data_IF_163003501125
#
_entry.id   IF_163003501125
#
_cell.length_a   1.000
_cell.length_b   1.000
_cell.length_c   1.000
_cell.angle_alpha   90.00
_cell.angle_beta   90.00
_cell.angle_gamma   90.00
#
_symmetry.space_group_name_H-M   'P 1'
#
loop_
_entity.id
_entity.type
_entity.pdbx_description
1 polymer ?
#
# COMPACT_ATOMS: atom_id res chain seq x y z
N UNK A 1 9.78 -16.52 14.41
CA UNK A 1 10.87 -15.94 13.59
C UNK A 1 10.64 -15.57 12.09
N UNK A 2 11.11 -14.68 11.52
CA UNK A 2 10.83 -14.63 10.19
C UNK A 2 11.66 -14.84 9.51
N UNK A 3 11.56 -15.56 7.95
CA UNK A 3 12.18 -15.95 7.30
C UNK A 3 12.25 -14.50 6.15
N UNK A 4 13.56 -14.27 5.94
CA UNK A 4 14.08 -13.43 4.26
C UNK A 4 14.90 -13.73 4.26
N UNK A 5 14.83 -13.67 2.41
CA UNK A 5 15.99 -14.08 1.58
C UNK A 5 16.11 -13.36 0.83
N UNK A 6 17.76 -13.21 0.55
CA UNK A 6 18.03 -12.92 -0.64
C UNK A 6 17.93 -13.27 -1.80
N UNK A 7 18.03 -12.35 -3.10
CA UNK A 7 17.36 -12.93 -4.36
C UNK A 7 18.21 -12.49 -5.53
N UNK A 8 17.93 -12.94 -6.67
CA UNK A 8 18.55 -12.48 -8.05
C UNK A 8 17.48 -12.02 -8.75
N UNK A 9 17.02 -10.40 -8.40
CA UNK A 9 16.31 -9.08 -8.38
C UNK A 9 16.94 -9.41 -10.33
N UNK A 10 15.44 -9.62 -11.22
CA UNK A 10 15.22 -8.82 -12.19
C UNK A 10 15.06 -7.34 -12.06
N UNK A 11 16.21 -6.16 -12.73
CA UNK A 11 16.16 -5.14 -12.35
C UNK A 11 16.63 -3.86 -13.16
N UNK A 12 15.79 -2.61 -13.19
CA UNK A 12 16.15 -1.83 -14.72
C UNK A 12 18.15 -1.58 -14.64
N UNK A 13 18.56 -1.23 -15.23
CA UNK A 13 19.95 -0.86 -15.60
C UNK A 13 19.85 0.78 -14.95
N UNK A 14 20.87 1.22 -14.62
CA UNK A 14 20.97 2.55 -13.09
C UNK A 14 20.46 3.65 -14.51
N UNK A 15 20.55 3.96 -16.21
CA UNK A 15 20.50 5.00 -16.61
C UNK A 15 18.86 4.35 -17.19
N UNK A 16 18.32 3.42 -16.77
CA UNK A 16 16.97 3.09 -17.17
C UNK A 16 15.84 3.50 -16.09
N UNK A 17 16.74 3.50 -14.66
CA UNK A 17 15.59 3.17 -13.38
C UNK A 17 14.41 3.96 -13.01
N UNK A 18 14.91 5.65 -13.26
CA UNK A 18 13.94 6.27 -13.45
C UNK A 18 12.74 6.14 -14.51
N UNK A 19 12.94 5.90 -15.62
CA UNK A 19 12.16 5.88 -16.39
C UNK A 19 11.48 4.45 -16.39
N UNK A 20 11.96 3.27 -15.66
CA UNK A 20 11.54 2.30 -15.69
C UNK A 20 9.95 2.41 -14.48
N UNK A 21 10.50 2.57 -13.39
CA UNK A 21 9.90 2.95 -12.18
C UNK A 21 8.28 3.48 -12.42
N UNK A 22 7.30 2.70 -12.08
CA UNK A 22 5.98 3.37 -11.68
C UNK A 22 5.26 3.60 -10.68
N UNK A 23 4.02 3.96 -10.38
CA UNK A 23 3.24 3.62 -8.86
C UNK A 23 2.62 2.20 -9.48
N UNK A 24 2.81 2.22 -8.07
CA UNK A 24 1.74 0.45 -8.19
C UNK A 24 0.26 0.39 -8.64
N UNK A 25 -0.17 -0.33 -9.70
CA UNK A 25 -0.89 -0.79 -10.55
C UNK A 25 -2.73 -0.06 -9.66
N UNK A 26 -2.96 -0.30 -8.27
CA UNK A 26 -3.93 0.07 -7.64
C UNK A 26 -4.18 1.81 -7.33
N UNK A 27 -2.95 2.59 -7.69
CA UNK A 27 -2.90 4.12 -7.74
C UNK A 27 -3.26 4.68 -8.79
N UNK A 28 -3.33 4.20 -9.71
CA UNK A 28 -3.67 4.88 -11.03
C UNK A 28 -4.79 3.65 -11.76
N UNK A 29 -5.82 4.62 -12.41
CA UNK A 29 -6.86 4.00 -13.37
C UNK A 29 -6.24 3.65 -14.92
N UNK A 30 -7.16 3.36 -15.66
CA UNK A 30 -6.40 2.80 -17.05
C UNK A 30 -6.25 3.94 -17.99
N UNK A 31 -6.85 4.86 -17.91
CA UNK A 31 -6.75 6.17 -18.79
C UNK A 31 -5.38 6.94 -17.89
N UNK A 32 -5.87 7.11 -16.76
CA UNK A 32 -4.24 7.92 -16.37
C UNK A 32 -2.94 6.68 -16.59
N UNK A 33 -2.96 5.31 -16.69
CA UNK A 33 -2.01 4.78 -17.24
C UNK A 33 -2.02 4.99 -18.38
N UNK A 34 -2.41 4.91 -19.14
CA UNK A 34 -2.68 5.15 -20.26
C UNK A 34 -1.81 6.39 -21.08
N UNK A 35 -2.12 7.73 -20.19
CA UNK A 35 -1.22 8.85 -20.61
C UNK A 35 -0.06 8.78 -20.13
N UNK A 36 0.57 8.03 -19.04
CA UNK A 36 1.88 8.06 -18.66
C UNK A 36 2.61 7.46 -19.13
N UNK A 37 1.78 5.70 -20.16
CA UNK A 37 2.75 5.10 -21.08
C UNK A 37 2.24 5.49 -22.24
N UNK A 38 1.93 6.21 -22.77
CA UNK A 38 1.94 6.82 -24.14
C UNK A 38 2.98 7.65 -24.32
N UNK A 39 3.59 8.77 -22.82
CA UNK A 39 4.55 9.31 -23.04
C UNK A 39 5.83 8.93 -22.18
N UNK A 40 5.51 7.72 -21.89
CA UNK A 40 6.68 7.00 -21.18
C UNK A 40 6.80 5.24 -21.80
N UNK A 41 7.03 4.97 -22.36
CA UNK A 41 7.21 3.67 -23.47
C UNK A 41 7.99 2.54 -22.58
N UNK A 42 8.59 3.33 -21.35
CA UNK A 42 9.60 2.13 -20.66
C UNK A 42 9.28 2.24 -19.46
N UNK A 43 7.89 2.83 -18.75
CA UNK A 43 6.92 2.61 -17.76
C UNK A 43 6.61 1.33 -17.48
N UNK A 44 6.61 0.93 -16.27
CA UNK A 44 6.77 -0.43 -15.68
C UNK A 44 5.08 -0.39 -15.91
N UNK A 45 3.82 0.25 -15.81
CA UNK A 45 2.66 0.33 -15.88
C UNK A 45 2.50 -0.44 -17.09
N UNK A 46 3.44 -0.49 -18.26
CA UNK A 46 2.92 -1.15 -19.34
C UNK A 46 2.84 -3.05 -18.94
N UNK A 47 3.73 -3.06 -18.00
CA UNK A 47 3.16 -4.29 -17.16
C UNK A 47 2.39 -4.62 -15.91
N UNK A 48 2.36 -3.70 -15.22
CA UNK A 48 1.16 -3.94 -14.18
C UNK A 48 0.14 -3.88 -14.50
N UNK A 49 -0.73 -2.46 -15.81
CA UNK A 49 -1.71 -2.27 -16.36
C UNK A 49 -1.66 -2.46 -17.65
N UNK A 50 -1.49 -3.53 -18.03
CA UNK A 50 -1.15 -3.74 -19.44
C UNK A 50 -2.30 -3.36 -20.54
N UNK A 51 -3.62 -3.63 -19.67
CA UNK A 51 -5.04 -3.05 -20.61
C UNK A 51 -4.98 -2.16 -21.24
N UNK A 52 -3.88 -1.23 -20.57
CA UNK A 52 -4.03 0.28 -21.62
C UNK A 52 -3.28 0.33 -23.11
N UNK A 53 -2.46 -1.08 -23.35
CA UNK A 53 -1.69 -1.14 -24.26
C UNK A 53 -3.05 -1.91 -25.36
N UNK A 54 -4.14 -2.82 -24.69
CA UNK A 54 -5.22 -3.17 -25.80
C UNK A 54 -5.89 -2.23 -25.83
N UNK A 55 -7.07 -2.94 -27.10
CA UNK A 55 -8.46 -1.88 -27.21
C UNK A 55 -9.13 -1.32 -26.00
N UNK A 56 -9.72 -0.53 -25.90
CA UNK A 56 -10.78 0.44 -25.05
C UNK A 56 -11.30 -0.94 -24.50
N UNK A 57 -12.32 -1.60 -25.27
CA UNK A 57 -13.06 -2.63 -24.65
C UNK A 57 -13.19 -3.95 -24.35
N UNK A 58 -11.49 -3.96 -24.20
CA UNK A 58 -10.94 -4.76 -23.68
C UNK A 58 -11.26 -4.85 -22.34
N UNK A 59 -12.17 -5.97 -21.87
CA UNK A 59 -12.26 -6.18 -20.26
C UNK A 59 -11.09 -6.17 -19.30
N UNK A 60 -11.04 -5.99 -18.24
CA UNK A 60 -9.61 -6.03 -17.10
C UNK A 60 -9.38 -7.17 -16.79
N UNK A 61 -9.98 -7.92 -17.04
CA UNK A 61 -9.66 -9.62 -16.22
C UNK A 61 -9.73 -10.70 -17.52
N UNK A 62 -9.94 -9.53 -19.03
CA UNK A 62 -9.55 -10.73 -20.16
C UNK A 62 -8.21 -11.43 -20.52
N UNK A 63 -8.15 -12.52 -20.80
CA UNK A 63 -6.54 -13.35 -20.91
C UNK A 63 -6.04 -13.08 -21.36
N UNK A 64 -6.02 -12.06 -22.73
CA UNK A 64 -5.07 -11.42 -23.19
C UNK A 64 -4.33 -9.95 -22.52
N UNK A 65 -4.90 -9.65 -21.41
CA UNK A 65 -4.25 -8.99 -20.31
C UNK A 65 -3.15 -9.33 -19.64
N UNK A 66 -3.03 -10.62 -19.00
CA UNK A 66 -2.27 -11.04 -18.68
C UNK A 66 -0.79 -11.69 -20.10
N UNK A 67 -1.61 -12.14 -20.82
CA UNK A 67 -0.62 -12.30 -22.17
C UNK A 67 0.27 -11.27 -22.08
N UNK A 68 -0.27 -9.98 -22.26
CA UNK A 68 0.41 -8.89 -23.11
C UNK A 68 1.41 -8.03 -21.41
N UNK A 69 1.28 -8.04 -20.71
CA UNK A 69 1.78 -7.96 -19.16
C UNK A 69 3.21 -9.36 -19.92
N UNK A 70 3.17 -10.26 -19.98
CA UNK A 70 3.84 -11.26 -19.93
C UNK A 70 5.49 -10.73 -21.33
N UNK A 71 4.55 -10.91 -22.30
CA UNK A 71 4.85 -10.03 -23.05
C UNK A 71 6.05 -8.74 -23.03
N UNK A 72 5.26 -7.63 -22.43
CA UNK A 72 6.22 -6.46 -22.36
C UNK A 72 7.34 -6.74 -21.13
N UNK A 73 7.38 -7.84 -20.17
CA UNK A 73 8.21 -7.97 -19.39
C UNK A 73 9.38 -9.21 -19.93
N UNK A 74 9.22 -9.94 -20.73
CA UNK A 74 9.70 -10.47 -21.85
C UNK A 74 10.64 -9.41 -23.05
N UNK A 75 9.63 -8.28 -23.23
CA UNK A 75 10.75 -7.38 -24.47
C UNK A 75 11.26 -6.70 -23.92
N UNK A 76 11.25 -6.19 -22.32
CA UNK A 76 12.01 -4.95 -21.26
C UNK A 76 13.22 -6.32 -21.25
N UNK A 77 12.82 -7.38 -20.76
CA UNK A 77 14.55 -8.17 -20.51
C UNK A 77 14.97 -8.47 -21.61
N UNK A 78 14.65 -8.89 -22.71
CA UNK A 78 15.27 -9.10 -24.18
C UNK A 78 16.31 -8.02 -24.65
N UNK A 79 15.72 -6.81 -24.56
CA UNK A 79 16.20 -5.77 -24.96
C UNK A 79 17.37 -4.92 -23.87
N UNK A 80 17.24 -5.78 -22.95
CA UNK A 80 18.20 -5.72 -21.64
C UNK A 80 18.06 -4.12 -21.09
N UNK A 81 16.77 -3.76 -21.26
CA UNK A 81 16.57 -2.51 -20.00
C UNK A 81 16.02 -3.36 -18.38
N UNK A 82 15.67 -4.36 -18.45
CA UNK A 82 16.18 -5.22 -17.16
C UNK A 82 16.53 -6.14 -17.50
N UNK A 83 17.70 -6.13 -16.50
CA UNK A 83 18.92 -7.47 -16.45
C UNK A 83 18.80 -8.00 -14.76
N UNK A 84 18.87 -9.41 -15.22
CA UNK A 84 18.64 -10.11 -13.55
C UNK A 84 20.35 -10.22 -12.95
N UNK A 85 20.24 -9.83 -11.97
CA UNK A 85 21.44 -10.02 -10.83
C UNK A 85 22.16 -11.36 -11.03
N UNK A 86 23.39 -11.19 -11.12
CA UNK A 86 24.50 -12.91 -11.38
C UNK A 86 24.29 -13.59 -10.13
N UNK A 87 24.29 -13.18 -8.97
CA UNK A 87 23.74 -13.56 -7.32
C UNK A 87 22.82 -13.27 -6.67
N UNK A 88 22.15 -13.83 -5.31
CA UNK A 88 21.28 -13.43 -4.58
C UNK A 88 21.83 -12.00 -4.11
N UNK A 89 21.15 -11.27 -3.71
CA UNK A 89 21.58 -9.72 -3.32
C UNK A 89 20.38 -9.74 -2.25
N UNK A 90 20.54 -8.64 -0.90
CA UNK A 90 19.55 -7.87 -0.42
C UNK A 90 19.81 -6.48 -1.46
N UNK A 91 18.96 -5.35 -1.22
CA UNK A 91 18.49 -4.13 -1.47
C UNK A 91 18.33 -3.30 -0.86
N UNK A 92 18.87 -2.08 -0.50
CA UNK A 92 18.47 -0.84 0.55
C UNK A 92 17.91 -0.49 -0.48
N UNK A 93 16.50 -0.11 0.20
CA UNK A 93 15.02 1.27 -0.46
C UNK A 93 14.97 2.35 0.27
N UNK A 94 15.60 3.41 0.04
CA UNK A 94 15.11 4.80 0.34
C UNK A 94 14.60 5.34 -0.25
N UNK A 95 13.43 6.16 0.27
CA UNK A 95 12.58 6.89 0.12
C UNK A 95 12.85 8.30 0.62
N UNK A 96 12.70 9.66 0.00
CA UNK A 96 12.65 10.63 1.04
C UNK A 96 11.43 11.27 0.32
N UNK A 97 10.96 11.92 1.12
CA UNK A 97 9.50 12.99 0.83
C UNK A 97 9.57 14.38 2.10
N UNK A 98 9.64 15.31 1.37
CA UNK A 98 9.30 16.75 2.27
C UNK A 98 10.50 16.56 3.34
N UNK A 99 11.85 16.01 3.12
CA UNK A 99 12.64 15.67 4.29
C UNK A 99 12.80 14.70 5.32
N UNK A 100 11.45 13.93 5.01
CA UNK A 100 11.59 12.56 5.73
C UNK A 100 11.60 11.52 4.58
N UNK A 101 12.98 10.72 5.75
CA UNK A 101 13.49 9.41 5.09
C UNK A 101 12.86 7.96 5.76
N UNK A 102 12.60 7.66 4.50
CA UNK A 102 12.46 5.97 5.28
C UNK A 102 13.23 5.01 4.52
N UNK A 103 14.08 4.10 4.80
CA UNK A 103 14.50 3.32 4.30
C UNK A 103 14.46 2.00 4.97
N UNK A 104 14.40 1.05 3.79
CA UNK A 104 14.12 -0.70 4.02
C UNK A 104 15.14 -1.61 3.43
N UNK A 105 14.78 -2.34 3.75
CA UNK A 105 15.45 -3.55 3.07
C UNK A 105 14.72 -4.03 2.23
N UNK A 106 15.01 -4.77 1.01
CA UNK A 106 14.45 -5.59 -0.24
C UNK A 106 14.96 -7.02 -0.21
N UNK A 107 14.17 -7.32 -0.18
CA UNK A 107 14.64 -9.19 0.08
C UNK A 107 12.96 -9.86 -0.34
N UNK A 108 13.29 -11.60 -0.32
CA UNK A 108 12.02 -12.17 -0.06
C UNK A 108 11.48 -12.96 1.07
N UNK A 109 9.95 -12.40 1.64
CA UNK A 109 9.71 -13.29 2.83
C UNK A 109 8.88 -14.65 2.47
N UNK A 110 9.12 -15.62 3.19
CA UNK A 110 8.35 -16.89 2.97
C UNK A 110 6.88 -17.14 2.86
N UNK A 111 6.28 -17.50 2.22
CA UNK A 111 4.77 -17.84 2.42
C UNK A 111 4.28 -18.80 3.12
N UNK A 112 5.18 -19.47 3.93
CA UNK A 112 4.89 -20.14 5.30
C UNK A 112 4.63 -19.02 6.42
N UNK A 113 5.52 -18.00 5.90
CA UNK A 113 5.08 -16.72 7.22
C UNK A 113 4.03 -16.18 7.33
N UNK A 114 3.46 -16.22 6.23
CA UNK A 114 2.06 -15.33 5.66
C UNK A 114 1.38 -16.38 6.15
N UNK A 115 1.18 -17.91 6.16
CA UNK A 115 0.49 -18.75 6.36
C UNK A 115 0.26 -18.91 8.24
N UNK A 116 1.39 -19.19 8.55
CA UNK A 116 1.48 -19.19 9.96
C UNK A 116 1.26 -17.79 10.69
N UNK A 117 0.93 -16.45 10.04
CA UNK A 117 0.64 -15.50 10.86
C UNK A 117 2.00 -14.48 11.47
N UNK A 118 2.98 -15.02 11.14
CA UNK A 118 4.61 -14.46 11.49
C UNK A 118 4.17 -13.06 10.37
N UNK A 119 4.23 -13.20 9.46
CA UNK A 119 3.65 -11.93 8.30
C UNK A 119 1.77 -11.53 8.69
N UNK A 120 1.62 -10.60 9.50
CA UNK A 120 0.49 -10.17 10.01
C UNK A 120 -0.23 -9.49 8.81
N UNK A 121 -1.33 -8.93 9.14
CA UNK A 121 -2.78 -8.43 8.11
C UNK A 121 -3.54 -7.95 8.96
N UNK A 122 -3.88 -6.85 8.58
CA UNK A 122 -4.67 -6.08 9.41
C UNK A 122 -6.16 -5.66 8.25
N UNK A 123 -6.01 -6.14 6.96
CA UNK A 123 -7.17 -5.98 5.34
C UNK A 123 -7.63 -7.21 5.37
N UNK A 124 -8.63 -7.42 4.87
CA UNK A 124 -9.25 -8.53 3.88
C UNK A 124 -9.26 -8.12 2.44
N UNK A 125 -8.67 -8.89 1.98
CA UNK A 125 -8.36 -8.96 0.59
C UNK A 125 -10.27 -9.15 -0.10
N UNK A 126 -10.07 -8.37 -1.40
CA UNK A 126 -11.73 -9.01 -2.14
C UNK A 126 -10.66 -10.20 -3.37
N UNK A 127 -12.45 -10.76 -3.48
CA UNK A 127 -11.91 -12.10 -4.48
C UNK A 127 -11.27 -11.58 -5.82
N UNK A 128 -12.40 -10.85 -6.12
CA UNK A 128 -11.97 -10.29 -7.69
C UNK A 128 -10.31 -9.61 -7.63
N UNK A 129 -10.22 -8.50 -6.90
CA UNK A 129 -8.61 -8.16 -7.08
C UNK A 129 -7.34 -9.29 -6.70
N UNK A 130 -8.01 -10.32 -6.15
CA UNK A 130 -6.67 -11.53 -5.62
C UNK A 130 -7.02 -12.11 -6.59
N UNK A 131 -8.08 -12.66 -7.95
CA UNK A 131 -7.66 -13.63 -8.64
C UNK A 131 -6.94 -12.90 -9.87
N UNK A 132 -7.43 -11.40 -10.03
CA UNK A 132 -6.64 -10.85 -11.16
C UNK A 132 -4.73 -10.83 -10.96
N UNK A 133 -4.74 -10.26 -10.06
CA UNK A 133 -3.29 -10.68 -9.00
C UNK A 133 -2.29 -12.24 -9.65
N UNK A 134 -3.82 -13.17 -8.84
CA UNK A 134 -3.28 -14.53 -9.22
C UNK A 134 -2.72 -14.74 -10.99
N UNK A 135 -3.70 -14.29 -11.61
CA UNK A 135 -3.37 -14.77 -12.91
C UNK A 135 -1.96 -13.82 -13.31
N UNK A 136 -2.23 -12.72 -12.99
CA UNK A 136 -1.11 -11.77 -13.37
C UNK A 136 0.71 -12.00 -13.11
N UNK A 137 0.64 -12.86 -11.52
CA UNK A 137 1.50 -13.29 -10.91
C UNK A 137 2.07 -14.26 -12.31
N UNK A 138 0.93 -15.42 -11.99
CA UNK A 138 1.42 -17.03 -12.87
C UNK A 138 1.93 -16.61 -14.49
N UNK A 139 1.03 -15.70 -15.18
CA UNK A 139 1.42 -15.61 -15.93
C UNK A 139 3.10 -15.27 -16.83
N UNK A 140 3.26 -13.95 -15.39
CA UNK A 140 4.60 -13.07 -15.54
C UNK A 140 5.63 -13.81 -15.12
N UNK A 141 5.25 -15.29 -14.58
CA UNK A 141 6.38 -15.89 -13.67
C UNK A 141 7.48 -15.36 -12.94
N UNK A 142 6.78 -14.30 -12.06
CA UNK A 142 7.20 -13.12 -11.56
C UNK A 142 6.36 -12.56 -10.38
N UNK A 143 7.01 -12.16 -9.39
CA UNK A 143 6.29 -11.07 -8.49
C UNK A 143 6.64 -9.31 -9.40
N UNK A 144 6.08 -8.74 -9.33
CA UNK A 144 6.34 -7.87 -10.50
C UNK A 144 6.36 -6.15 -9.29
N UNK A 145 5.64 -6.27 -8.27
CA UNK A 145 5.72 -4.89 -7.24
C UNK A 145 5.90 -5.46 -5.93
N UNK A 146 7.10 -4.75 -4.86
CA UNK A 146 7.04 -5.37 -4.19
C UNK A 146 6.03 -5.54 -2.80
N UNK A 147 5.90 -5.89 -2.17
CA UNK A 147 4.72 -5.91 -0.75
C UNK A 147 5.73 -5.42 0.22
N UNK A 148 5.18 -3.85 0.55
CA UNK A 148 5.36 -2.94 1.65
C UNK A 148 4.87 -3.44 3.25
N UNK A 149 6.24 -4.15 3.75
CA UNK A 149 6.90 -4.56 5.04
C UNK A 149 6.74 -4.04 6.11
N UNK A 150 6.42 -3.47 7.60
CA UNK A 150 6.98 -2.76 8.54
C UNK A 150 7.39 -4.24 9.78
N UNK A 151 8.48 -3.59 10.08
CA UNK A 151 8.57 -4.81 11.80
C UNK A 151 9.52 -3.78 12.62
N UNK A 152 9.19 -3.96 14.06
CA UNK A 152 10.39 -3.70 15.28
C UNK A 152 11.89 -4.04 14.34
N UNK A 153 12.62 -2.97 13.96
CA UNK A 153 13.81 -3.39 13.05
C UNK A 153 14.73 -3.39 14.84
N UNK A 154 15.55 -4.64 14.79
CA UNK A 154 16.97 -4.02 15.46
C UNK A 154 17.22 -3.22 15.34
N UNK A 155 18.37 -2.39 16.92
CA UNK A 155 19.69 -1.37 16.04
C UNK A 155 20.52 -1.84 15.44
N UNK A 156 21.21 -3.27 15.53
CA UNK A 156 22.03 -3.74 14.88
C UNK A 156 21.97 -3.87 13.12
N UNK A 157 20.62 -3.91 12.76
CA UNK A 157 20.12 -3.95 11.67
C UNK A 157 20.35 -2.68 10.92
N UNK A 158 19.89 -1.61 11.71
CA UNK A 158 19.75 -0.24 11.51
C UNK A 158 21.25 0.18 11.04
N UNK A 159 22.41 0.03 12.11
CA UNK A 159 23.39 0.27 12.37
C UNK A 159 24.05 -0.72 10.82
N UNK A 160 23.91 -1.08 10.15
CA UNK A 160 24.28 -2.37 9.59
C UNK A 160 24.03 -1.68 8.14
N UNK A 161 23.11 -1.05 7.79
CA UNK A 161 22.23 -0.57 6.81
C UNK A 161 23.00 0.70 6.74
N UNK A 162 23.04 1.52 7.57
CA UNK A 162 23.94 3.02 7.49
C UNK A 162 25.44 2.57 7.03
N UNK A 163 25.75 1.79 8.03
CA UNK A 163 27.05 1.66 7.25
C UNK A 163 27.06 1.02 5.76
N UNK A 164 26.61 0.44 5.26
CA UNK A 164 26.49 -0.14 4.01
C UNK A 164 26.38 1.42 3.06
N UNK A 165 25.40 2.05 3.51
CA UNK A 165 24.86 3.29 2.62
C UNK A 165 26.33 4.31 2.66
N UNK A 166 27.03 4.43 4.06
CA UNK A 166 27.78 5.33 4.07
C UNK A 166 29.34 4.77 3.29
N UNK A 167 29.75 3.66 2.80
CA UNK A 167 30.36 3.25 2.39
C UNK A 167 30.35 2.97 0.90
N UNK A 168 29.28 2.65 0.00
CA UNK A 168 29.26 2.22 -1.07
C UNK A 168 28.09 3.27 -1.73
N UNK A 169 28.57 3.30 -2.85
CA UNK A 169 27.54 4.49 -3.85
C UNK A 169 26.21 3.32 -4.52
N UNK A 170 25.27 4.18 -4.09
CA UNK A 170 23.77 3.91 -4.77
C UNK A 170 23.76 3.64 -6.37
N UNK A 171 23.15 2.12 -6.65
CA UNK A 171 23.25 1.74 -8.09
C UNK A 171 22.18 3.08 -8.49
N UNK A 172 21.26 2.82 -7.49
CA UNK A 172 19.85 4.34 -8.33
C UNK A 172 19.92 4.96 -7.29
N UNK A 173 19.66 6.47 -7.92
CA UNK A 173 19.68 8.03 -6.94
C UNK A 173 18.68 8.77 -8.55
N UNK A 174 17.63 8.77 -8.27
CA UNK A 174 16.84 9.73 -8.73
C UNK A 174 15.54 10.78 -7.75
N UNK A 175 15.28 11.74 -8.63
CA UNK A 175 13.66 12.08 -8.14
C UNK A 175 12.56 12.14 -8.92
N UNK A 176 11.51 11.99 -9.09
CA UNK A 176 10.52 11.79 -10.01
C UNK A 176 9.91 13.27 -9.62
N UNK A 177 8.93 13.65 -10.75
CA UNK A 177 7.81 14.67 -10.59
C UNK A 177 7.09 15.00 -9.67
N UNK A 178 6.73 13.88 -8.48
CA UNK A 178 6.26 14.21 -7.34
C UNK A 178 6.70 14.32 -6.44
N UNK A 179 8.64 14.77 -6.52
CA UNK A 179 9.46 15.49 -5.63
C UNK A 179 9.50 14.42 -4.66
N UNK A 180 9.41 12.52 -4.71
CA UNK A 180 10.06 12.03 -4.16
C UNK A 180 11.62 11.10 -4.52
N UNK A 181 12.56 11.29 -3.88
CA UNK A 181 13.79 10.63 -4.24
C UNK A 181 13.61 9.60 -3.67
N UNK A 182 14.29 8.51 -4.91
CA UNK A 182 14.29 7.01 -4.47
C UNK A 182 15.74 6.76 -5.09
N UNK A 183 16.39 6.04 -4.10
CA UNK A 183 17.43 5.79 -3.64
C UNK A 183 17.54 4.10 -3.47
N UNK A 184 18.81 3.21 -4.28
CA UNK A 184 19.04 1.98 -4.02
C UNK A 184 20.48 1.65 -3.86
N UNK A 185 20.87 0.74 -2.70
CA UNK A 185 22.17 -0.05 -2.75
C UNK A 185 22.12 -1.10 -2.81
N UNK A 186 22.42 -2.26 -3.39
CA UNK A 186 22.99 -3.40 -3.64
C UNK A 186 23.84 -4.07 -2.77
N UNK A 187 23.07 -5.16 -1.86
CA UNK A 187 23.92 -5.51 -0.86
C UNK A 187 24.66 -7.42 -1.39
N UNK A 188 25.70 -7.06 -1.91
CA UNK A 188 26.10 -8.38 -2.52
C UNK A 188 27.18 -9.47 -1.72
N UNK A 189 27.58 -8.90 -0.67
CA UNK A 189 28.73 -9.65 0.33
C UNK A 189 28.16 -10.54 1.30
N UNK A 190 28.95 -12.29 1.01
CA UNK A 190 27.95 -13.35 1.53
C UNK A 190 28.11 -12.98 3.22
N UNK A 191 29.11 -12.02 3.70
CA UNK A 191 28.74 -12.30 4.94
C UNK A 191 27.73 -11.23 5.61
N UNK A 192 27.62 -9.69 4.92
CA UNK A 192 26.98 -9.22 5.07
C UNK A 192 25.73 -9.41 5.12
N UNK A 193 25.47 -10.25 3.90
CA UNK A 193 23.94 -11.24 3.64
C UNK A 193 23.33 -12.24 4.88
N UNK A 194 24.72 -12.68 4.72
CA UNK A 194 24.62 -13.92 6.21
C UNK A 194 24.16 -13.09 7.52
N UNK A 195 24.74 -11.94 8.07
CA UNK A 195 24.40 -11.26 9.37
C UNK A 195 22.55 -10.42 8.80
N UNK A 196 22.06 -10.01 8.00
CA UNK A 196 21.25 -10.13 7.91
C UNK A 196 20.24 -10.71 7.80
N UNK A 197 20.35 -12.33 7.20
CA UNK A 197 19.47 -13.42 7.48
C UNK A 197 19.39 -13.70 8.81
N UNK A 198 20.51 -13.79 10.11
CA UNK A 198 20.60 -13.57 10.93
C UNK A 198 19.76 -12.28 12.07
N UNK A 199 19.67 -11.29 11.58
CA UNK A 199 18.93 -10.26 12.49
C UNK A 199 17.43 -10.54 11.96
N UNK A 200 17.39 -10.72 10.39
CA UNK A 200 15.68 -11.66 10.53
C UNK A 200 15.26 -12.63 11.07
N UNK A 201 15.86 -13.43 11.35
CA UNK A 201 15.87 -14.87 11.86
C UNK A 201 15.34 -14.52 13.96
N UNK A 202 15.99 -13.16 14.37
CA UNK A 202 15.34 -12.45 15.45
C UNK A 202 14.15 -11.56 15.66
N UNK A 203 13.38 -11.70 14.29
CA UNK A 203 12.15 -10.65 14.06
C UNK A 203 10.65 -11.56 14.13
N UNK A 204 9.97 -11.38 15.29
CA UNK A 204 9.15 -12.43 15.63
C UNK A 204 7.86 -12.13 14.71
N UNK A 205 7.64 -10.91 14.02
CA UNK A 205 6.54 -10.86 13.24
C UNK A 205 6.80 -9.35 12.22
N UNK A 206 6.50 -9.42 11.12
CA UNK A 206 6.16 -8.74 10.18
C UNK A 206 5.14 -8.08 9.98
N UNK A 207 4.59 -7.07 8.95
CA UNK A 207 3.65 -6.38 9.38
C UNK A 207 3.01 -6.05 8.13
N UNK A 208 1.77 -6.35 7.25
CA UNK A 208 1.90 -5.76 5.57
C UNK A 208 1.08 -4.65 5.83
N UNK A 209 2.37 -3.25 5.43
CA UNK A 209 1.72 -1.97 5.63
C UNK A 209 0.75 -1.51 4.61
N UNK A 210 1.40 -2.44 3.16
CA UNK A 210 0.59 -2.02 1.97
C UNK A 210 0.73 -3.15 0.76
N UNK A 211 -0.28 -3.73 0.12
CA UNK A 211 0.04 -4.59 -0.86
C UNK A 211 -0.64 -5.85 -0.60
N UNK A 212 -1.58 -5.90 0.52
CA UNK A 212 -2.48 -7.44 0.80
C UNK A 212 -2.64 -8.14 0.05
N UNK A 213 -3.24 -7.64 -1.13
CA UNK A 213 -3.63 -8.39 -2.32
C UNK A 213 -2.59 -8.84 -2.92
N UNK A 214 -1.65 -8.45 -3.25
CA UNK A 214 -0.23 -8.62 -3.80
C UNK A 214 0.35 -9.92 -3.09
N UNK A 215 0.48 -9.64 -1.57
CA UNK A 215 0.35 -10.72 -0.53
C UNK A 215 -0.49 -12.25 -0.96
N UNK A 216 -1.13 -11.91 -1.16
CA UNK A 216 -2.53 -12.95 -0.90
C UNK A 216 -2.48 -13.53 -2.28
N UNK A 217 -2.37 -13.36 -3.00
CA UNK A 217 -2.34 -13.94 -4.79
C UNK A 217 -0.21 -14.39 -4.51
N UNK A 218 0.48 -13.75 -4.08
CA UNK A 218 1.75 -14.35 -4.31
C UNK A 218 1.80 -15.65 -3.50
N UNK A 219 1.31 -15.95 -2.65
CA UNK A 219 0.82 -16.59 -1.37
C UNK A 219 0.31 -18.51 -2.40
N UNK A 220 -0.65 -17.42 -2.52
CA UNK A 220 -1.45 -18.45 -3.60
C UNK A 220 -1.36 -19.26 -4.67
N UNK A 221 -0.30 -18.61 -5.73
CA UNK A 221 0.45 -18.63 -6.82
C UNK A 221 1.59 -19.77 -6.17
N UNK A 222 2.32 -19.39 -4.91
CA UNK A 222 3.23 -20.17 -4.31
C UNK A 222 2.91 -21.97 -3.85
N UNK A 223 1.26 -21.99 -3.61
CA UNK A 223 1.06 -23.16 -2.89
C UNK A 223 0.82 -24.10 -4.43
N UNK A 224 -0.33 -22.91 -5.25
CA UNK A 224 -0.48 -23.63 -6.57
C UNK A 224 1.17 -24.13 -6.98
N UNK A 225 2.19 -23.86 -7.04
CA UNK A 225 3.27 -24.55 -7.38
C UNK A 225 3.98 -25.79 -7.05
N UNK A 226 3.34 -25.43 -5.41
CA UNK A 226 3.75 -26.56 -4.51
C UNK A 226 3.65 -27.89 -5.14
N UNK A 227 1.71 -27.76 -5.13
CA UNK A 227 1.21 -28.91 -5.78
C UNK A 227 1.01 -29.44 -6.81
N UNK A 228 2.05 -28.54 -8.04
CA UNK A 228 2.29 -29.41 -9.15
C UNK A 228 3.83 -29.80 -9.39
N UNK A 229 4.47 -29.10 -8.09
CA UNK A 229 5.80 -29.87 -7.47
C UNK A 229 5.74 -30.20 -6.60
N UNK A 230 5.13 -31.96 -6.64
CA UNK A 230 5.42 -32.49 -5.12
C UNK A 230 7.00 -33.08 -4.61
N UNK A 231 7.73 -32.71 -5.12
CA UNK A 231 9.08 -32.86 -4.88
C UNK A 231 10.17 -31.77 -4.23
N UNK A 232 9.11 -30.64 -4.42
CA UNK A 232 9.89 -29.43 -3.63
C UNK A 232 10.36 -29.44 -2.75
N UNK A 233 11.58 -28.46 -2.39
CA UNK A 233 12.90 -28.31 -0.75
C UNK A 233 12.03 -27.58 0.01
N UNK A 234 11.56 -26.69 -0.70
CA UNK A 234 11.69 -25.31 0.25
C UNK A 234 12.80 -24.32 -0.35
N UNK A 235 13.17 -23.86 -1.19
CA UNK A 235 14.45 -23.46 -1.52
C UNK A 235 13.64 -22.84 -3.01
N UNK A 236 12.76 -23.35 -3.43
CA UNK A 236 12.72 -22.92 -4.82
C UNK A 236 11.65 -21.46 -4.59
N UNK A 237 11.83 -20.63 -5.61
CA UNK A 237 11.65 -19.19 -5.74
C UNK A 237 10.21 -18.70 -5.09
N UNK A 238 9.39 -19.64 -5.49
CA UNK A 238 7.52 -19.71 -5.67
C UNK A 238 7.48 -20.48 -4.04
N UNK A 239 8.62 -20.56 -3.18
CA UNK A 239 8.18 -20.37 -1.88
C UNK A 239 8.21 -18.69 -0.84
N UNK A 240 8.54 -17.73 -1.79
CA UNK A 240 9.11 -16.65 -1.14
C UNK A 240 7.92 -15.47 -2.04
N UNK A 241 7.89 -14.48 -1.48
CA UNK A 241 7.55 -13.48 -2.63
C UNK A 241 7.94 -12.08 -2.18
N UNK A 242 8.28 -11.25 -2.94
CA UNK A 242 9.02 -10.02 -3.12
C UNK A 242 8.36 -9.03 -2.09
N UNK A 243 9.46 -8.12 -1.08
CA UNK A 243 8.84 -7.38 -0.01
C UNK A 243 9.90 -6.30 0.14
N UNK A 244 9.59 -5.17 0.56
CA UNK A 244 10.30 -4.29 0.90
C UNK A 244 10.01 -4.08 2.42
N UNK A 245 10.88 -4.74 3.86
CA UNK A 245 10.58 -4.38 5.53
C UNK A 245 11.43 -3.12 5.81
N UNK A 246 10.37 -1.94 6.00
CA UNK A 246 10.65 -1.09 6.76
C UNK A 246 11.05 -0.85 8.17
N UNK A 247 11.43 -0.44 9.00
CA UNK A 247 11.61 -0.09 10.52
C UNK A 247 9.93 1.00 10.46
N UNK A 248 9.11 0.35 11.13
CA UNK A 248 7.42 1.12 11.60
C UNK A 248 7.69 2.33 12.08
N UNK A 249 8.28 2.94 12.54
CA UNK A 249 8.52 3.95 13.14
C UNK A 249 9.24 5.56 11.79
N UNK A 250 9.39 4.85 11.00
CA UNK A 250 9.97 5.43 9.84
C UNK A 250 8.57 5.55 8.98
N UNK A 251 7.60 5.00 8.85
CA UNK A 251 6.68 4.92 8.02
C UNK A 251 5.60 6.05 8.36
N UNK A 252 4.68 6.76 7.03
CA UNK A 252 3.62 7.73 6.67
C UNK A 252 3.01 7.46 6.77
N UNK A 253 1.59 7.60 7.30
CA UNK A 253 0.52 7.11 7.25
C UNK A 253 -0.15 8.64 7.43
N UNK A 254 -1.25 8.55 5.96
CA UNK A 254 -1.90 10.23 5.62
C UNK A 254 -3.45 9.39 6.19
N UNK A 255 -4.06 10.63 6.27
CA UNK A 255 -5.57 9.60 6.80
C UNK A 255 -6.39 9.33 5.02
N UNK A 256 -6.83 8.52 5.32
CA UNK A 256 -8.41 8.12 4.62
C UNK A 256 -9.40 8.57 4.48
N UNK A 257 -10.06 9.87 3.64
CA UNK A 257 -11.02 11.12 4.34
C UNK A 257 -11.89 9.80 3.43
N UNK A 258 -13.11 10.63 3.35
CA UNK A 258 -14.49 9.70 3.00
C UNK A 258 -15.31 11.40 2.23
N UNK A 259 -16.04 10.54 1.39
CA UNK A 259 -17.17 11.67 0.93
C UNK A 259 -18.60 10.84 0.12
N UNK A 260 -19.39 11.63 1.18
CA UNK A 260 -20.79 10.72 1.13
C UNK A 260 -21.65 11.60 -0.08
N UNK A 261 -22.03 11.38 -0.93
CA UNK A 261 -22.71 11.89 -2.36
C UNK A 261 -24.33 12.74 -1.82
N UNK A 262 -25.04 11.90 -0.87
CA UNK A 262 -26.10 12.75 -0.25
C UNK A 262 -26.11 12.72 0.96
N UNK A 263 -26.88 13.30 1.82
CA UNK A 263 -27.36 13.03 2.97
C UNK A 263 -28.97 12.17 3.21
N UNK A 264 -28.98 11.37 3.02
CA UNK A 264 -29.61 9.88 3.28
C UNK A 264 -31.04 10.69 3.03
N UNK A 265 -31.62 11.81 2.56
CA UNK A 265 -33.02 12.54 2.33
C UNK A 265 -32.81 13.51 3.87
N UNK A 266 -31.80 13.64 4.63
CA UNK A 266 -32.05 15.12 5.53
C UNK A 266 -31.84 16.12 4.78
N UNK A 267 -32.33 17.20 5.66
CA UNK A 267 -31.44 18.40 5.46
C UNK A 267 -30.41 18.60 6.13
N UNK A 268 -29.95 19.59 6.13
CA UNK A 268 -28.17 20.17 6.63
C UNK A 268 -28.89 19.83 7.99
N UNK A 269 -29.81 20.64 8.47
CA UNK A 269 -30.34 21.09 9.85
C UNK A 269 -30.16 19.61 10.57
N UNK A 270 -31.11 18.78 9.92
CA UNK A 270 -31.77 17.67 10.59
C UNK A 270 -30.19 16.44 10.84
N UNK A 271 -29.41 16.45 9.60
CA UNK A 271 -28.17 15.80 9.44
C UNK A 271 -26.95 16.53 10.85
N UNK A 272 -26.98 17.67 11.05
CA UNK A 272 -25.97 18.30 12.15
C UNK A 272 -26.87 18.30 13.43
N UNK A 273 -28.66 18.02 13.43
CA UNK A 273 -29.11 17.43 14.54
C UNK A 273 -28.55 16.02 15.10
N UNK A 274 -28.68 15.04 14.34
CA UNK A 274 -28.42 13.91 14.23
C UNK A 274 -26.84 13.82 15.12
N UNK A 275 -26.32 14.71 14.52
CA UNK A 275 -24.62 14.21 15.31
C UNK A 275 -24.28 14.78 16.21
N UNK A 276 -25.00 15.75 16.84
CA UNK A 276 -24.83 16.55 18.43
C UNK A 276 -25.12 15.22 19.57
N UNK A 277 -25.69 13.73 19.18
CA UNK A 277 -25.74 12.97 20.15
C UNK A 277 -24.27 12.35 20.39
N UNK A 278 -23.59 12.33 19.02
CA UNK A 278 -22.26 11.35 19.02
C UNK A 278 -21.12 11.95 19.52
N UNK A 279 -21.59 13.77 19.24
CA UNK A 279 -20.06 14.57 18.53
C UNK A 279 -20.11 16.24 19.34
N UNK A 280 -19.55 16.63 19.81
CA UNK A 280 -19.42 17.84 19.89
C UNK A 280 -18.97 18.55 18.41
N UNK A 281 -19.75 20.11 17.88
CA UNK A 281 -19.83 20.12 16.61
C UNK A 281 -19.44 21.39 16.83
N UNK A 282 -18.06 21.99 16.35
CA UNK A 282 -17.74 23.18 16.34
C UNK A 282 -17.23 23.71 14.73
N UNK A 283 -18.34 25.04 14.45
CA UNK A 283 -18.33 25.85 13.25
C UNK A 283 -16.72 26.24 12.99
N UNK A 284 -15.81 25.77 12.02
CA UNK A 284 -14.59 26.13 11.64
C UNK A 284 -14.72 27.73 11.06
N UNK A 285 -15.36 28.81 10.75
CA UNK A 285 -15.42 29.68 9.42
C UNK A 285 -14.14 29.92 9.29
N UNK A 286 -14.66 29.98 7.41
CA UNK A 286 -13.35 29.81 6.44
C UNK A 286 -12.51 29.32 6.07
N UNK A 287 -11.73 28.22 7.02
CA UNK A 287 -10.92 27.49 7.04
C UNK A 287 -11.28 25.67 7.00
N UNK A 288 -10.56 25.44 5.64
CA UNK A 288 -10.39 23.73 5.64
C UNK A 288 -9.95 23.34 7.64
N UNK A 289 -11.02 22.12 8.00
CA UNK A 289 -10.81 21.69 9.46
C UNK A 289 -9.66 20.65 8.83
N UNK A 290 -8.82 20.38 9.63
CA UNK A 290 -7.67 18.80 9.38
C UNK A 290 -7.99 18.77 11.15
N UNK A 291 -7.92 17.80 11.81
CA UNK A 291 -8.25 16.93 13.00
C UNK A 291 -6.31 16.84 13.24
N UNK A 292 -5.80 17.45 14.22
CA UNK A 292 -5.11 17.26 14.83
C UNK A 292 -4.66 16.03 16.00
N UNK A 293 -5.73 15.67 16.90
CA UNK A 293 -5.54 14.58 17.74
C UNK A 293 -6.45 13.09 17.20
N UNK A 294 -6.62 12.54 17.77
CA UNK A 294 -7.23 10.94 17.63
C UNK A 294 -8.79 11.11 18.17
N UNK A 295 -10.14 11.08 17.77
CA UNK A 295 -11.50 10.78 17.90
C UNK A 295 -11.81 12.60 17.57
N UNK A 296 -10.81 12.98 16.73
CA UNK A 296 -11.82 14.56 15.79
C UNK A 296 -11.97 14.05 14.19
N UNK A 297 -12.62 14.76 13.90
CA UNK A 297 -12.98 14.47 12.52
C UNK A 297 -12.89 16.49 11.47
N UNK A 298 -12.95 16.60 10.61
CA UNK A 298 -13.41 17.70 10.19
C UNK A 298 -14.15 17.32 9.36
N UNK A 299 -15.32 17.80 9.14
CA UNK A 299 -16.28 17.78 8.27
C UNK A 299 -16.67 19.27 7.11
N UNK A 300 -17.06 18.79 6.05
CA UNK A 300 -17.61 19.98 5.30
C UNK A 300 -19.10 19.47 4.63
N UNK A 301 -19.58 20.09 4.87
CA UNK A 301 -21.50 20.28 4.23
C UNK A 301 -22.14 21.69 3.91
N UNK A 302 -22.32 21.39 3.11
CA UNK A 302 -23.37 22.51 2.84
C UNK A 302 -22.75 24.01 2.66
N UNK A 303 -21.12 24.57 2.05
CA UNK A 303 -20.75 25.44 2.39
C UNK A 303 -19.71 25.82 3.59
N UNK A 304 -19.80 24.98 4.62
CA UNK A 304 -19.46 25.16 6.14
C UNK A 304 -18.79 23.70 6.16
N UNK A 305 -17.05 24.46 7.00
CA UNK A 305 -16.67 23.13 7.49
C UNK A 305 -17.01 23.19 9.19
N UNK A 306 -16.56 22.46 10.12
CA UNK A 306 -17.20 21.56 10.89
C UNK A 306 -15.89 20.69 11.79
N UNK A 307 -15.63 21.29 12.99
CA UNK A 307 -14.80 20.39 13.90
C UNK A 307 -16.00 19.74 14.30
N UNK A 308 -15.43 17.97 14.57
CA UNK A 308 -16.28 17.10 15.36
C UNK A 308 -15.32 16.00 16.31
N UNK A 309 -15.49 15.91 17.49
CA UNK A 309 -14.84 15.71 19.15
C UNK A 309 -15.83 14.88 19.04
N UNK A 310 -15.45 13.32 19.23
CA UNK A 310 -15.91 12.10 19.14
C UNK A 310 -16.16 12.38 20.97
N UNK A 311 -17.44 12.09 21.77
CA UNK A 311 -17.89 12.17 23.07
C UNK A 311 -17.12 10.68 23.41
N UNK A 312 -16.47 10.62 24.68
CA UNK A 312 -15.93 9.64 25.35
C UNK A 312 -16.26 8.01 25.70
N UNK A 313 -17.39 8.25 25.49
CA UNK A 313 -18.70 7.03 26.06
C UNK A 313 -19.41 6.70 24.72
N UNK A 314 -18.96 7.10 23.50
CA UNK A 314 -19.45 6.72 22.31
C UNK A 314 -18.37 5.25 21.62
N UNK A 315 -17.76 5.01 22.29
CA UNK A 315 -16.45 4.49 22.18
C UNK A 315 -15.57 3.45 23.25
N UNK A 316 -15.43 2.39 23.03
CA UNK A 316 -14.87 1.25 24.44
C UNK A 316 -12.87 1.61 23.93
N UNK A 317 -11.85 2.37 25.08
CA UNK A 317 -11.22 2.40 24.91
C UNK A 317 -10.15 1.30 24.70
N UNK A 318 -10.78 0.34 25.22
CA UNK A 318 -10.31 -1.31 25.24
C UNK A 318 -10.58 -2.15 23.68
N UNK A 319 -11.52 -1.41 22.98
CA UNK A 319 -12.18 -2.57 21.90
C UNK A 319 -10.72 -1.29 20.56
N UNK A 320 -9.66 -2.17 20.11
CA UNK A 320 -8.42 -1.61 19.86
C UNK A 320 -9.03 -1.60 17.85
N UNK A 321 -10.46 -1.65 17.50
CA UNK A 321 -10.09 -1.64 16.01
C UNK A 321 -11.76 -0.35 16.87
N UNK A 322 -12.78 -0.58 17.66
CA UNK A 322 -13.90 0.24 17.35
C UNK A 322 -13.39 1.82 18.06
N UNK A 323 -12.24 1.93 18.65
CA UNK A 323 -12.06 2.91 19.10
C UNK A 323 -11.20 3.79 17.52
N UNK A 324 -10.75 3.23 16.54
CA UNK A 324 -10.14 3.75 15.63
C UNK A 324 -11.58 5.02 14.82
N UNK A 325 -10.88 5.84 14.68
CA UNK A 325 -11.60 7.36 14.08
C UNK A 325 -12.71 6.77 13.05
N UNK A 326 -12.38 6.20 12.01
CA UNK A 326 -12.53 4.98 10.86
C UNK A 326 -13.83 4.44 11.46
N UNK A 327 -13.70 3.55 12.90
CA UNK A 327 -15.04 2.81 13.12
C UNK A 327 -16.09 3.65 13.78
N UNK A 328 -15.71 4.47 14.64
CA UNK A 328 -16.46 5.68 15.30
C UNK A 328 -17.13 6.47 13.91
N UNK A 329 -16.64 6.87 12.53
CA UNK A 329 -17.44 7.72 12.00
C UNK A 329 -18.20 6.36 11.40
N UNK A 330 -18.19 5.61 10.95
CA UNK A 330 -18.94 4.05 10.83
C UNK A 330 -20.07 3.92 11.40
N UNK A 331 -19.87 3.65 12.60
CA UNK A 331 -21.08 2.92 13.51
C UNK A 331 -21.62 4.45 14.19
N UNK A 332 -21.40 5.94 14.23
CA UNK A 332 -21.83 6.69 14.36
C UNK A 332 -22.79 7.30 14.08
N UNK A 333 -22.10 7.51 12.75
CA UNK A 333 -22.44 8.67 10.96
C UNK A 333 -23.04 7.39 9.98
N UNK A 334 -22.17 6.47 9.32
CA UNK A 334 -22.15 6.15 8.23
C UNK A 334 -23.37 5.46 8.18
N UNK A 335 -23.61 4.67 9.11
CA UNK A 335 -24.66 3.40 9.15
C UNK A 335 -26.05 4.23 9.73
N UNK A 336 -26.15 4.88 10.93
CA UNK A 336 -27.13 5.08 11.64
C UNK A 336 -27.94 6.28 11.18
N UNK A 337 -27.01 7.63 10.67
CA UNK A 337 -27.43 8.70 10.12
C UNK A 337 -27.39 8.61 8.25
N UNK A 338 -26.22 8.36 7.73
CA UNK A 338 -26.56 8.14 6.39
C UNK A 338 -26.91 6.98 5.97
N UNK A 339 -27.17 6.01 6.38
CA UNK A 339 -27.64 4.34 5.85
C UNK A 339 -26.91 3.76 5.27
N UNK A 340 -25.73 4.06 5.44
CA UNK A 340 -24.30 3.22 4.57
C UNK A 340 -24.15 1.68 5.36
N UNK A 341 -24.56 0.94 5.22
CA UNK A 341 -24.05 -0.31 5.99
C UNK A 341 -23.13 -0.82 5.67
N UNK A 342 -22.86 -0.78 4.86
CA UNK A 342 -21.28 -1.89 3.88
C UNK A 342 -20.55 -0.94 3.11
N UNK A 343 -19.53 0.19 3.43
CA UNK A 343 -18.80 1.42 2.76
C UNK A 343 -17.97 0.47 1.64
N UNK A 344 -17.90 -0.91 1.36
CA UNK A 344 -17.19 -1.38 0.14
C UNK A 344 -17.70 -1.42 -1.06
N UNK A 345 -19.37 -1.85 -0.92
CA UNK A 345 -20.70 -2.11 -1.70
C UNK A 345 -21.47 -0.82 -2.44
N UNK A 346 -21.71 0.13 -0.93
CA UNK A 346 -22.40 1.43 -1.61
C UNK A 346 -21.61 2.29 -2.34
N UNK A 347 -22.88 2.42 -3.26
CA UNK A 347 -22.28 3.71 -4.53
C UNK A 347 -22.27 5.04 -4.07
N UNK A 348 -22.92 5.30 -2.93
CA UNK A 348 -22.81 6.93 -2.53
C UNK A 348 -21.54 7.47 -1.89
N UNK A 349 -20.72 6.61 -0.79
CA UNK A 349 -19.51 6.32 -0.87
C UNK A 349 -18.25 6.50 -1.56
N UNK A 350 -17.54 7.47 -1.29
CA UNK A 350 -16.26 7.07 -2.08
C UNK A 350 -14.82 7.46 -0.93
N UNK A 351 -13.86 6.75 -1.06
CA UNK A 351 -12.41 7.28 -0.34
C UNK A 351 -11.65 7.96 -1.61
N UNK A 352 -10.95 8.99 -0.62
CA UNK A 352 -9.96 9.86 -0.86
C UNK A 352 -8.52 9.98 -0.41
N UNK A 353 -7.84 9.24 -0.72
CA UNK A 353 -5.52 9.59 -0.17
C UNK A 353 -5.99 10.85 0.68
N UNK A 354 -5.05 10.83 1.67
CA UNK A 354 -5.00 11.81 2.59
C UNK A 354 -3.54 12.78 1.56
N UNK A 355 -3.52 12.51 0.70
CA UNK A 355 -2.51 13.31 -0.21
C UNK A 355 -3.26 14.34 -1.14
N UNK A 356 -4.34 14.29 -1.01
CA UNK A 356 -5.33 15.50 -1.48
C UNK A 356 -6.14 16.52 -0.58
N UNK A 357 -6.37 17.74 -1.02
CA UNK A 357 -6.25 18.89 -0.45
C UNK A 357 -7.54 19.16 0.14
N UNK A 358 -7.70 18.96 1.50
CA UNK A 358 -8.99 19.17 1.68
C UNK A 358 -10.09 20.30 1.01
N UNK A 359 -9.58 21.57 0.63
CA UNK A 359 -10.47 22.07 -0.63
C UNK A 359 -11.21 21.01 -1.74
N UNK A 360 -10.50 19.85 -2.30
CA UNK A 360 -10.51 19.23 -3.15
C UNK A 360 -11.81 18.18 -2.70
N UNK A 361 -11.79 17.92 -1.47
CA UNK A 361 -13.10 17.06 -0.80
C UNK A 361 -14.29 17.98 -0.79
N UNK A 362 -14.03 19.32 -0.54
CA UNK A 362 -14.81 20.43 -0.32
C UNK A 362 -15.72 20.41 -1.45
N UNK A 363 -15.02 20.68 -2.52
CA UNK A 363 -15.78 20.98 -4.29
C UNK A 363 -16.24 19.44 -4.61
N UNK A 364 -15.82 18.65 -4.08
CA UNK A 364 -16.56 16.99 -4.53
C UNK A 364 -17.45 17.09 -3.88
N UNK A 365 -17.90 17.41 -2.16
CA UNK A 365 -19.10 17.12 -1.79
C UNK A 365 -20.30 18.24 -2.20
N UNK A 366 -20.09 19.65 -2.41
CA UNK A 366 -20.66 20.87 -3.09
C UNK A 366 -21.20 20.26 -4.51
N UNK A 367 -20.75 19.74 -5.57
CA UNK A 367 -20.76 19.26 -6.54
C UNK A 367 -21.69 17.78 -6.45
N UNK A 368 -22.17 17.18 -5.57
CA UNK A 368 -22.72 16.05 -5.11
C UNK A 368 -24.25 16.86 -4.16
N UNK A 369 -24.09 17.63 -3.61
CA UNK A 369 -24.99 18.17 -2.43
C UNK A 369 -25.22 17.24 -1.02
N UNK A 370 -23.29 16.75 -1.01
CA UNK A 370 -23.21 15.61 -0.18
C UNK A 370 -22.19 16.10 1.21
N UNK A 371 -21.50 15.47 2.00
CA UNK A 371 -20.83 15.59 2.99
C UNK A 371 -19.50 14.82 2.78
N UNK A 372 -17.98 15.68 3.16
CA UNK A 372 -16.93 15.32 3.20
C UNK A 372 -16.34 15.20 4.46
N UNK A 373 -15.70 13.96 5.39
CA UNK A 373 -15.22 13.58 6.26
C UNK A 373 -13.70 13.77 5.87
N UNK A 374 -12.63 14.70 6.69
CA UNK A 374 -11.77 14.42 6.78
C UNK A 374 -11.11 13.71 7.63
N UNK A 375 -10.39 12.74 8.27
CA UNK A 375 -10.05 12.03 8.98
C UNK A 375 -8.84 11.72 9.74
N UNK A 376 -8.19 12.10 10.84
CA UNK A 376 -7.26 11.97 11.56
C UNK A 376 -6.67 10.53 11.35
N UNK A 377 -5.26 10.77 11.33
CA UNK A 377 -4.44 9.38 10.74
C UNK A 377 -4.23 8.26 11.24
N UNK A 378 -4.76 7.00 10.94
CA UNK A 378 -4.57 5.86 12.02
C UNK A 378 -2.68 5.80 11.98
N UNK A 379 -2.11 5.29 13.75
CA UNK A 379 -1.04 5.12 13.82
C UNK A 379 -0.16 3.53 13.32
N UNK A 380 0.97 4.04 13.00
CA UNK A 380 1.38 2.13 13.02
C UNK A 380 1.29 1.13 14.02
N UNK A 381 1.21 2.02 15.35
CA UNK A 381 1.06 1.25 16.84
C UNK A 381 -0.39 0.89 16.80
N UNK A 382 -1.38 1.91 16.56
CA UNK A 382 -2.87 0.84 16.54
C UNK A 382 -3.21 0.04 15.43
N UNK A 383 -1.98 0.21 14.04
CA UNK A 383 -2.26 -1.26 12.90
C UNK A 383 -1.30 -2.68 13.65
N UNK A 384 -0.29 -2.36 14.40
CA UNK A 384 0.84 -3.48 14.43
C UNK A 384 -0.46 -3.95 15.86
N UNK A 385 -1.31 -3.68 17.01
CA UNK A 385 -1.59 -3.69 17.91
C UNK A 385 -3.03 -4.63 17.31
N UNK A 386 -3.43 -4.22 16.14
CA UNK A 386 -4.96 -4.33 15.78
C UNK A 386 -4.67 -6.10 14.92
N UNK A 387 -3.41 -6.27 14.72
CA UNK A 387 -2.63 -7.55 14.24
C UNK A 387 -2.39 -8.47 14.94
N UNK A 388 -1.91 -7.58 15.84
CA UNK A 388 -1.23 -8.43 16.73
C UNK A 388 -2.24 -9.41 17.43
N UNK A 389 -3.25 -8.74 17.29
CA UNK A 389 -4.30 -9.26 18.53
C UNK A 389 -5.44 -10.20 17.31
N UNK A 390 -5.26 -10.27 16.35
CA UNK A 390 -5.73 -10.91 14.56
C UNK A 390 -6.70 -10.45 14.58
N UNK A 391 -7.14 -9.54 14.94
CA UNK A 391 -8.18 -8.34 14.23
C UNK A 391 -7.86 -7.35 12.70
N UNK A 392 -8.91 -7.10 12.46
CA UNK A 392 -9.06 -6.49 11.10
C UNK A 392 -9.84 -5.08 11.48
N UNK A 393 -9.12 -4.22 10.44
CA UNK A 393 -9.47 -2.81 10.41
C UNK A 393 -10.79 -2.64 9.38
N UNK A 394 -11.27 -1.75 9.22
CA UNK A 394 -12.39 -1.53 8.24
C UNK A 394 -11.79 -0.86 7.43
N UNK A 395 -12.63 -1.70 6.07
CA UNK A 395 -11.56 -0.68 4.70
C UNK A 395 -10.81 0.68 4.48
N UNK A 396 -10.02 0.77 3.83
CA UNK A 396 -9.47 2.34 3.20
C UNK A 396 -9.25 2.79 4.85
N UNK A 397 -8.39 1.99 5.73
CA UNK A 397 -8.09 2.72 7.15
C UNK A 397 -7.05 3.49 6.79
N UNK A 398 -5.96 3.11 5.93
CA UNK A 398 -4.55 3.55 5.91
C UNK A 398 -4.34 3.96 4.21
N UNK A 399 -3.64 4.96 4.81
CA UNK A 399 -2.89 5.39 3.21
C UNK A 399 -1.01 5.59 3.92
N UNK A 400 -0.14 4.78 2.78
CA UNK A 400 1.01 4.85 3.14
C UNK A 400 1.50 5.77 2.50
N UNK A 401 2.57 6.74 2.31
CA UNK A 401 3.09 7.52 1.62
C UNK A 401 4.65 7.46 2.18
N UNK A 402 5.86 7.98 0.92
CA UNK A 402 5.45 7.59 -0.24
C UNK A 402 4.77 6.18 -0.45
N UNK A 403 4.41 5.80 -1.70
CA UNK A 403 4.50 4.97 -2.59
C UNK A 403 5.54 3.77 -2.95
N UNK A 404 5.69 2.77 -2.52
CA UNK A 404 6.72 2.27 -3.19
C UNK A 404 6.90 1.86 -4.78
N UNK A 405 7.80 2.05 -5.68
CA UNK A 405 7.62 2.18 -6.87
C UNK A 405 7.91 0.09 -7.13
N UNK A 406 6.91 -0.04 -8.55
CA UNK A 406 6.95 -1.21 -9.34
C UNK A 406 7.74 -1.05 -10.44
N UNK A 407 9.43 -2.03 -10.77
CA UNK A 407 9.66 -2.22 -11.38
C UNK A 407 11.09 -1.78 -11.17
N UNK A 408 11.28 -1.39 -10.44
CA UNK A 408 12.75 -1.41 -9.55
C UNK A 408 13.41 -3.04 -9.15
N UNK A 409 12.42 -3.47 -8.54
CA UNK A 409 12.67 -5.21 -8.64
C UNK A 409 11.72 -5.89 -8.71
N UNK A 410 11.66 -7.06 -9.59
CA UNK A 410 11.29 -8.33 -10.16
C UNK A 410 11.68 -9.39 -9.32
N UNK A 411 11.20 -10.02 -8.79
CA UNK A 411 11.13 -11.58 -8.27
C UNK A 411 10.87 -12.91 -9.27
N UNK A 412 11.55 -12.99 -10.29
CA UNK A 412 11.12 -14.36 -10.73
C UNK A 412 10.91 -15.77 -10.06
N UNK A 413 9.95 -16.67 -10.02
CA UNK A 413 9.48 -17.79 -9.82
C UNK A 413 9.94 -19.13 -10.34
#
# INVERSE_FOLDING_TARGET
MAVFHAFRALRPTPEKAADVAALPYDVVNREEAKSIGDENPLSFLHIDRPEMDLEPETDLYDERVYEKAKENLDNMEEKGILVQDQKACYYIYELVRKGKTQTGIVGCSSIDDYMNGVVKKHELTREDKEQDRIHHVDSCNANTGPIFLACRYPDSLLTLMNNWKDHHEAAYDFTEEDQITHRVWVIDEDEIISEINKEFAGIDSLYIADGHHRAASAVKVGLKRREQNPGYKGEEEFNYFLSVVFPYDQLCILPYNRIVKDLNGLTVKAFLGALKFNFELMLMPGFPCKPVEKHCMGMYVDGQWYHLKAWPDIYEKKDVVGQLDVSILQEKVLRPVLGIEDPRTDQRISFVGGSHKAAELAEIADRTGGVAFVMYPTSMEDLMKIADENKLMPPKSTWFEPKLRSGLFIHKL
#
